data_IF_362446321429
#
_entry.id   IF_362446321429
#
_cell.length_a   1.000
_cell.length_b   1.000
_cell.length_c   1.000
_cell.angle_alpha   90.00
_cell.angle_beta   90.00
_cell.angle_gamma   90.00
#
_symmetry.space_group_name_H-M   'P 1'
#
loop_
_entity.id
_entity.type
_entity.pdbx_description
1 polymer ?
#
# COMPACT_ATOMS: atom_id res chain seq x y z
N UNK A 1 7.93 8.19 39.73
CA UNK A 1 7.55 7.23 38.84
C UNK A 1 6.43 7.47 37.90
N UNK A 2 5.52 8.20 38.31
CA UNK A 2 4.53 8.18 37.49
C UNK A 2 4.89 9.12 36.44
N UNK A 3 5.78 10.11 35.78
CA UNK A 3 6.13 10.46 34.42
C UNK A 3 6.71 9.06 33.70
N UNK A 4 7.65 8.62 34.42
CA UNK A 4 8.08 6.79 33.38
C UNK A 4 6.90 6.29 32.53
N UNK A 5 5.75 6.24 33.88
CA UNK A 5 4.42 5.28 33.04
C UNK A 5 3.62 5.99 32.12
N UNK A 6 3.50 7.54 32.42
CA UNK A 6 2.87 8.34 31.48
C UNK A 6 3.13 8.42 30.22
N UNK A 7 4.71 8.72 30.01
CA UNK A 7 5.50 8.60 28.85
C UNK A 7 5.16 6.86 27.79
N UNK A 8 5.43 5.85 28.48
CA UNK A 8 5.37 4.53 27.98
C UNK A 8 4.09 4.13 27.58
N UNK A 9 2.72 5.09 27.80
CA UNK A 9 1.63 4.96 27.89
C UNK A 9 1.50 5.71 26.03
N UNK A 10 2.15 7.12 26.24
CA UNK A 10 2.21 7.91 24.85
C UNK A 10 3.25 6.91 23.49
N UNK A 11 4.33 6.31 24.11
CA UNK A 11 4.82 5.59 23.32
C UNK A 11 4.23 4.62 22.73
N UNK A 12 3.15 3.87 23.12
CA UNK A 12 2.31 2.60 22.87
C UNK A 12 1.12 3.11 22.17
N UNK A 13 0.83 4.36 22.50
CA UNK A 13 -0.27 5.13 21.64
C UNK A 13 0.08 5.30 20.09
N UNK A 14 1.33 6.27 20.21
CA UNK A 14 2.22 6.68 19.23
C UNK A 14 2.17 5.29 17.95
N UNK A 15 2.78 4.17 18.62
CA UNK A 15 2.76 3.15 17.55
C UNK A 15 1.97 2.70 17.29
N UNK A 16 0.77 2.19 17.77
CA UNK A 16 -0.48 1.75 17.66
C UNK A 16 -1.37 2.65 16.77
N UNK A 17 -1.45 3.99 16.73
CA UNK A 17 -1.63 5.24 16.30
C UNK A 17 -0.84 4.90 14.05
N UNK A 18 0.17 4.70 14.49
CA UNK A 18 1.18 4.86 13.36
C UNK A 18 0.86 3.27 12.63
N UNK A 19 0.48 2.66 13.28
CA UNK A 19 0.28 1.17 12.57
C UNK A 19 -0.86 1.09 12.37
N UNK A 20 -2.17 1.61 12.77
CA UNK A 20 -3.36 1.63 11.97
C UNK A 20 -2.99 2.89 10.85
N UNK A 21 -2.42 3.91 11.08
CA UNK A 21 -2.14 4.98 9.50
C UNK A 21 -1.80 3.80 8.17
N UNK A 22 -0.57 3.20 8.44
CA UNK A 22 0.09 2.50 7.30
C UNK A 22 -0.20 0.98 7.27
N UNK A 23 -1.42 0.25 7.90
CA UNK A 23 -1.84 -0.82 7.95
C UNK A 23 -3.20 -1.35 7.94
N UNK A 24 -4.03 -0.10 8.62
CA UNK A 24 -5.49 0.08 9.07
C UNK A 24 -5.59 -0.97 10.31
N UNK A 25 -5.06 -2.27 10.49
CA UNK A 25 -5.73 -3.12 11.44
C UNK A 25 -4.22 -3.45 12.51
N UNK A 26 -2.85 -2.82 12.11
CA UNK A 26 -1.94 -3.28 12.93
C UNK A 26 -2.26 -2.65 14.36
N UNK A 27 -2.66 -1.18 14.24
CA UNK A 27 -3.18 -0.62 16.51
C UNK A 27 -3.68 -1.58 16.74
N UNK A 28 -4.32 -1.76 16.38
CA UNK A 28 -5.66 -2.64 17.13
C UNK A 28 -4.67 -4.07 17.65
N UNK A 29 -4.02 -5.10 16.84
CA UNK A 29 -3.71 -5.73 17.13
C UNK A 29 -2.09 -5.94 18.07
N UNK A 30 -1.85 -4.36 17.59
CA UNK A 30 -0.48 -4.00 18.41
C UNK A 30 -1.10 -3.88 20.08
N UNK A 31 -2.04 -3.42 20.29
CA UNK A 31 -2.77 -3.45 21.40
C UNK A 31 -2.99 -4.89 22.08
N UNK A 32 -3.93 -5.53 21.20
CA UNK A 32 -4.14 -6.92 21.71
C UNK A 32 -2.72 -7.64 22.23
N UNK A 33 -1.51 -7.98 21.35
CA UNK A 33 -0.07 -7.91 22.07
C UNK A 33 0.02 -7.42 23.40
N UNK A 34 -0.08 -6.31 24.10
CA UNK A 34 0.19 -6.04 25.03
C UNK A 34 -0.13 -6.44 26.23
N UNK A 35 -2.04 -6.34 25.98
CA UNK A 35 -2.88 -6.87 27.04
C UNK A 35 -2.65 -8.38 26.95
N UNK A 36 -2.33 -9.43 25.98
CA UNK A 36 -2.22 -10.79 26.28
C UNK A 36 -1.24 -11.57 26.80
N UNK A 37 0.14 -10.26 26.95
CA UNK A 37 1.36 -10.57 27.17
C UNK A 37 1.63 -9.65 28.57
N UNK A 38 1.26 -9.91 29.52
CA UNK A 38 1.99 -9.27 30.91
C UNK A 38 3.36 -8.95 30.96
N UNK A 39 3.68 -7.36 30.98
CA UNK A 39 4.38 -6.92 31.54
C UNK A 39 5.52 -8.03 32.55
N UNK A 40 5.42 -8.53 33.23
CA UNK A 40 5.61 -9.52 34.23
C UNK A 40 6.82 -10.57 33.91
N UNK A 41 5.86 -11.15 32.67
CA UNK A 41 6.89 -12.68 32.26
C UNK A 41 8.62 -12.01 31.60
N UNK A 42 9.07 -12.72 32.25
CA UNK A 42 10.40 -13.02 31.50
C UNK A 42 10.51 -13.06 29.73
N UNK A 43 11.44 -12.07 29.47
CA UNK A 43 11.36 -12.07 27.91
C UNK A 43 10.11 -11.26 27.44
N UNK A 44 9.41 -10.80 28.37
CA UNK A 44 7.80 -9.85 27.57
C UNK A 44 8.28 -9.25 26.75
N UNK A 45 8.92 -8.62 26.47
CA UNK A 45 9.27 -7.54 24.58
C UNK A 45 9.81 -8.56 23.63
N UNK A 46 10.20 -9.69 23.78
CA UNK A 46 10.28 -10.40 22.68
C UNK A 46 9.44 -11.48 22.14
N UNK A 47 8.21 -11.73 23.24
CA UNK A 47 7.09 -12.38 23.29
C UNK A 47 6.11 -11.49 23.13
N UNK A 48 5.93 -10.42 23.20
CA UNK A 48 4.97 -9.11 22.73
C UNK A 48 5.36 -9.27 21.00
N UNK A 49 6.70 -9.30 20.89
CA UNK A 49 7.08 -8.81 19.01
C UNK A 49 6.50 -10.04 18.60
N UNK A 50 7.19 -11.33 19.04
CA UNK A 50 7.03 -12.41 18.22
C UNK A 50 5.39 -12.37 18.33
N UNK A 51 4.31 -12.67 19.51
CA UNK A 51 2.81 -12.60 19.13
C UNK A 51 2.44 -11.72 18.26
N UNK A 52 2.45 -10.23 18.42
CA UNK A 52 2.49 -9.21 17.19
C UNK A 52 3.01 -9.72 15.72
N UNK A 53 3.99 -10.00 16.01
CA UNK A 53 4.05 -10.00 14.38
C UNK A 53 3.33 -11.87 13.39
N UNK A 54 3.28 -13.04 14.56
CA UNK A 54 2.35 -13.46 14.36
C UNK A 54 0.76 -13.57 14.01
N UNK A 55 0.34 -12.96 14.85
CA UNK A 55 -1.16 -12.29 14.90
C UNK A 55 -1.38 -11.76 14.06
N UNK A 56 -0.07 -10.73 13.44
CA UNK A 56 -0.46 -9.56 12.32
C UNK A 56 -0.61 -10.09 10.72
N UNK A 57 0.39 -11.31 10.60
CA UNK A 57 0.41 -12.43 9.62
C UNK A 57 -0.67 -12.54 9.70
N UNK A 58 -0.94 -13.87 10.35
CA UNK A 58 -2.38 -14.81 10.42
C UNK A 58 -3.57 -13.59 10.20
N UNK A 59 -3.54 -12.89 10.57
CA UNK A 59 -4.53 -11.59 10.16
C UNK A 59 -4.55 -10.83 8.94
N UNK A 60 -3.31 -10.58 8.65
CA UNK A 60 -3.50 -10.02 7.24
C UNK A 60 -3.55 -10.88 5.97
N UNK A 61 -2.67 -12.27 6.31
CA UNK A 61 -2.91 -13.20 5.01
C UNK A 61 -4.12 -14.22 4.92
N UNK A 62 -5.10 -14.54 6.38
CA UNK A 62 -6.40 -15.67 6.75
C UNK A 62 -7.30 -14.84 6.91
N UNK A 63 -7.02 -13.94 8.29
CA UNK A 63 -8.78 -13.80 8.92
C UNK A 63 -9.44 -12.28 7.31
N UNK A 64 -8.77 -11.38 7.62
CA UNK A 64 -8.71 -10.17 7.03
C UNK A 64 -9.72 -10.51 5.74
N UNK A 65 -8.52 -11.22 4.79
CA UNK A 65 -9.55 -11.30 3.71
C UNK A 65 -10.81 -11.89 3.18
N UNK A 66 -11.06 -12.70 4.67
CA UNK A 66 -12.40 -13.71 4.99
C UNK A 66 -13.36 -12.39 5.43
N UNK A 67 -13.05 -11.88 5.97
CA UNK A 67 -14.07 -10.53 6.43
C UNK A 67 -14.22 -9.40 5.75
N UNK A 68 -13.56 -9.06 4.92
CA UNK A 68 -13.38 -7.94 4.30
C UNK A 68 -14.35 -7.82 3.11
N UNK A 69 -15.06 -8.78 2.58
CA UNK A 69 -16.24 -8.91 1.62
C UNK A 69 -17.35 -8.46 2.22
N UNK A 70 -17.63 -8.34 3.57
CA UNK A 70 -18.68 -7.66 4.71
C UNK A 70 -18.81 -6.08 4.14
N UNK A 71 -17.62 -5.80 4.05
CA UNK A 71 -17.23 -4.13 3.88
C UNK A 71 -17.52 -3.95 2.45
N UNK A 72 -18.01 -4.46 1.59
CA UNK A 72 -17.40 -4.30 0.25
C UNK A 72 -16.22 -4.37 -0.31
N UNK A 73 -15.41 -5.16 0.50
CA UNK A 73 -13.78 -5.46 0.20
C UNK A 73 -13.60 -6.63 -0.37
N UNK A 74 -12.85 -6.57 -1.16
CA UNK A 74 -12.15 -8.07 -2.09
C UNK A 74 -10.85 -7.88 -2.18
N UNK A 75 -10.14 -8.68 -1.59
CA UNK A 75 -8.60 -8.50 -1.76
C UNK A 75 -8.46 -8.94 -3.53
N UNK A 76 -7.02 -7.98 -4.21
CA UNK A 76 -6.73 -8.72 -5.23
C UNK A 76 -5.65 -9.58 -5.58
N UNK A 77 -6.18 -10.38 -6.30
CA UNK A 77 -5.29 -11.85 -6.17
C UNK A 77 -4.64 -11.99 -7.60
N UNK A 78 -2.62 -11.87 -7.33
CA UNK A 78 -2.15 -12.59 -7.83
C UNK A 78 -2.26 -13.44 -9.11
N UNK A 79 -1.95 -12.92 -10.22
CA UNK A 79 -2.05 -14.31 -11.02
C UNK A 79 -0.97 -14.34 -12.42
N UNK A 80 -1.90 -15.02 -13.39
CA UNK A 80 -0.62 -14.61 -14.51
C UNK A 80 -0.74 -13.85 -15.49
N UNK A 81 -1.85 -12.86 -15.52
CA UNK A 81 -1.80 -11.62 -15.78
C UNK A 81 -2.06 -10.05 -15.47
N UNK A 82 -2.36 -10.31 -13.79
CA UNK A 82 -2.58 -9.41 -12.65
C UNK A 82 -1.33 -9.72 -11.70
N UNK A 83 -0.82 -8.49 -11.21
CA UNK A 83 -0.01 -8.95 -10.06
C UNK A 83 0.47 -7.28 -9.37
N UNK A 84 1.00 -7.63 -7.96
CA UNK A 84 1.18 -6.23 -7.18
C UNK A 84 2.51 -5.89 -7.66
N UNK A 85 2.86 -4.81 -7.83
CA UNK A 85 4.27 -4.63 -8.23
C UNK A 85 5.17 -4.95 -6.83
N UNK A 86 4.64 -4.28 -5.59
CA UNK A 86 5.42 -4.94 -4.23
C UNK A 86 4.50 -5.49 -3.49
N UNK A 87 5.07 -6.41 -2.56
CA UNK A 87 5.14 -7.34 -1.80
C UNK A 87 4.32 -6.63 -0.34
N UNK A 88 4.66 -5.32 -0.10
CA UNK A 88 4.37 -4.44 0.84
C UNK A 88 3.43 -4.03 0.52
N UNK A 89 2.18 -3.85 -0.58
CA UNK A 89 1.06 -3.58 -0.87
C UNK A 89 0.31 -4.48 -0.63
N UNK A 90 0.72 -5.69 -0.14
CA UNK A 90 -0.40 -6.92 0.45
C UNK A 90 0.05 -7.03 1.52
N UNK A 91 1.72 -6.67 2.29
CA UNK A 91 1.96 -6.78 3.34
C UNK A 91 1.10 -6.18 4.37
N UNK A 92 0.65 -4.47 3.98
CA UNK A 92 0.18 -3.62 4.28
C UNK A 92 -1.55 -3.43 4.42
N UNK A 93 -2.08 -4.57 3.80
CA UNK A 93 -3.45 -4.20 3.39
C UNK A 93 -3.98 -3.41 2.43
N UNK A 94 -3.32 -2.99 1.68
CA UNK A 94 -3.05 -1.69 0.56
C UNK A 94 -3.89 -2.05 -0.43
N UNK A 95 -3.94 -3.32 -0.93
CA UNK A 95 -4.61 -4.36 -2.01
C UNK A 95 -5.91 -4.68 -2.13
N UNK A 96 -6.94 -4.29 -1.41
CA UNK A 96 -8.47 -4.48 -1.59
C UNK A 96 -9.28 -3.35 -2.27
N UNK A 97 -10.49 -3.77 -3.04
CA UNK A 97 -11.24 -2.99 -3.72
C UNK A 97 -12.81 -3.57 -4.13
N UNK A 98 -13.49 -2.47 -3.97
CA UNK A 98 -14.99 -3.33 -4.37
C UNK A 98 -14.92 -4.53 -5.58
N UNK A 99 -16.17 -4.82 -5.20
CA UNK A 99 -16.61 -6.29 -6.35
C UNK A 99 -16.36 -5.60 -7.46
N UNK A 100 -17.47 -4.05 -7.98
CA UNK A 100 -16.89 -3.92 -9.14
C UNK A 100 -15.82 -3.24 -9.49
N UNK A 101 -14.85 -2.51 -8.81
CA UNK A 101 -13.63 -2.84 -9.34
C UNK A 101 -12.60 -3.94 -9.50
N UNK A 102 -12.60 -5.00 -9.11
CA UNK A 102 -12.05 -6.01 -9.11
C UNK A 102 -12.41 -6.69 -10.12
N UNK A 103 -13.76 -6.61 -11.00
CA UNK A 103 -14.32 -7.03 -12.35
C UNK A 103 -13.88 -6.26 -13.30
N UNK A 104 -13.61 -4.84 -13.01
CA UNK A 104 -13.14 -3.83 -14.62
C UNK A 104 -11.76 -4.28 -14.13
N UNK A 105 -10.83 -4.31 -13.30
CA UNK A 105 -9.50 -4.94 -13.16
C UNK A 105 -9.45 -6.22 -13.92
N UNK A 106 -9.97 -6.87 -13.64
CA UNK A 106 -9.65 -8.34 -14.17
C UNK A 106 -10.32 -8.35 -15.78
N UNK A 107 -11.19 -7.70 -16.19
CA UNK A 107 -11.45 -7.43 -17.68
C UNK A 107 -10.59 -6.71 -18.45
N UNK A 108 -9.25 -5.86 -17.21
CA UNK A 108 -8.57 -5.00 -18.11
C UNK A 108 -7.44 -6.19 -18.37
N UNK A 109 -7.22 -6.86 -17.27
CA UNK A 109 -6.27 -7.93 -17.33
C UNK A 109 -5.65 -8.86 -18.32
N UNK A 110 -7.24 -9.19 -18.61
CA UNK A 110 -7.83 -10.11 -19.85
C UNK A 110 -7.65 -9.36 -21.27
N UNK A 111 -7.66 -8.32 -21.19
CA UNK A 111 -7.89 -7.72 -22.67
C UNK A 111 -6.37 -7.49 -23.02
N UNK A 112 -5.50 -6.99 -22.16
CA UNK A 112 -4.27 -6.53 -22.14
C UNK A 112 -3.59 -8.07 -22.49
N UNK A 113 -3.81 -9.28 -21.23
CA UNK A 113 -2.97 -10.40 -21.95
C UNK A 113 -3.49 -10.63 -23.58
N UNK A 114 -4.66 -10.56 -23.85
CA UNK A 114 -5.30 -10.91 -25.27
C UNK A 114 -4.39 -10.04 -26.17
N UNK A 115 -3.81 -8.90 -26.23
CA UNK A 115 -3.41 -8.14 -27.31
C UNK A 115 -1.67 -8.25 -26.67
N UNK A 116 -1.35 -8.39 -25.64
CA UNK A 116 0.58 -8.76 -25.15
C UNK A 116 0.38 -10.32 -24.36
N UNK A 117 0.39 -11.58 -24.83
CA UNK A 117 0.25 -12.52 -24.22
C UNK A 117 1.35 -12.93 -22.80
N UNK A 118 2.10 -11.94 -22.75
CA UNK A 118 3.30 -12.38 -21.93
C UNK A 118 3.18 -10.93 -20.71
N UNK A 119 2.65 -10.15 -20.80
CA UNK A 119 2.65 -8.79 -19.87
C UNK A 119 1.63 -8.66 -19.29
N UNK A 120 1.72 -8.93 -17.77
CA UNK A 120 0.85 -8.42 -16.68
C UNK A 120 -0.31 -7.02 -16.58
N UNK A 121 -0.66 -6.82 -16.39
CA UNK A 121 -0.84 -5.85 -15.50
C UNK A 121 -0.57 -5.71 -13.81
N UNK A 122 0.17 -4.66 -14.14
CA UNK A 122 0.89 -4.50 -12.43
C UNK A 122 -0.15 -3.24 -12.07
N UNK A 123 -0.27 -3.52 -10.58
CA UNK A 123 -1.02 -2.72 -10.32
C UNK A 123 -0.29 -2.31 -8.85
N UNK A 124 -0.65 -1.31 -8.22
CA UNK A 124 -0.02 -0.41 -6.98
C UNK A 124 -0.82 0.07 -5.99
N UNK A 125 -0.81 0.79 -5.07
CA UNK A 125 -2.30 0.97 -4.19
C UNK A 125 -3.13 1.20 -4.26
N UNK A 126 -4.04 0.08 -3.81
CA UNK A 126 -5.52 0.04 -4.06
C UNK A 126 -6.09 0.72 -2.65
N UNK A 127 -6.51 0.44 -2.15
CA UNK A 127 -7.31 0.62 -1.22
C UNK A 127 -7.40 -0.69 0.42
N UNK A 128 -7.50 -0.11 1.70
CA UNK A 128 -7.52 -0.71 2.40
C UNK A 128 -8.61 -1.44 2.65
N UNK A 129 -9.08 -2.43 3.62
CA UNK A 129 -10.46 -3.67 3.58
C UNK A 129 -11.27 -3.52 4.53
N UNK A 130 -11.24 -2.82 5.40
CA UNK A 130 -12.37 -1.58 6.23
C UNK A 130 -12.49 -0.46 5.88
N UNK A 131 -14.02 0.03 6.14
CA UNK A 131 -14.24 1.28 5.82
C UNK A 131 -14.28 2.31 4.68
N UNK A 132 -15.02 3.00 4.41
CA UNK A 132 -15.09 4.09 3.87
C UNK A 132 -14.08 5.40 4.34
N UNK A 133 -13.71 6.21 3.98
CA UNK A 133 -13.03 6.94 4.26
C UNK A 133 -11.58 7.14 4.78
N UNK A 134 -11.08 5.82 5.71
CA UNK A 134 -9.51 5.76 5.92
C UNK A 134 -8.79 6.48 4.83
N UNK A 135 -7.75 7.31 5.34
CA UNK A 135 -6.65 7.97 4.42
C UNK A 135 -5.53 7.28 4.37
N UNK A 136 -5.26 6.91 3.13
CA UNK A 136 -4.58 6.19 2.33
C UNK A 136 -3.26 6.85 1.90
N UNK A 137 -2.25 7.53 2.96
CA UNK A 137 -1.27 7.99 2.42
C UNK A 137 0.10 7.69 1.47
N UNK A 138 0.33 7.88 0.41
CA UNK A 138 -0.13 9.59 0.14
C UNK A 138 -1.31 9.77 -1.33
N UNK A 139 -2.23 8.52 -1.38
CA UNK A 139 -3.03 8.64 -2.11
C UNK A 139 -4.28 8.47 -1.45
N UNK A 140 -4.29 10.03 -0.91
CA UNK A 140 -5.77 10.43 -0.32
C UNK A 140 -6.80 9.91 -0.95
N UNK A 141 -6.80 9.72 -2.22
CA UNK A 141 -8.36 9.61 -2.98
C UNK A 141 -9.13 8.31 -3.46
N UNK A 142 -8.23 7.66 -2.63
CA UNK A 142 -8.13 6.37 -2.26
C UNK A 142 -8.68 5.51 -0.99
N UNK A 143 -9.69 6.30 -0.93
CA UNK A 143 -10.85 6.16 0.32
C UNK A 143 -11.98 5.33 0.03
N UNK A 144 -12.60 4.86 -0.80
CA UNK A 144 -13.74 4.26 -1.17
C UNK A 144 -13.70 2.78 -1.78
N UNK A 145 -12.31 2.40 -2.30
CA UNK A 145 -11.82 0.72 -2.35
C UNK A 145 -12.77 1.07 -4.15
N UNK A 146 -13.14 2.63 -4.57
CA UNK A 146 -13.63 2.29 -6.26
C UNK A 146 -12.16 2.51 -7.22
N UNK A 147 -10.97 2.76 -6.82
CA UNK A 147 -9.43 3.06 -7.13
C UNK A 147 -8.67 2.29 -7.33
N UNK A 148 -8.04 2.10 -7.93
CA UNK A 148 -6.84 1.44 -7.64
C UNK A 148 -5.31 1.84 -8.80
N UNK A 149 -4.43 2.23 -8.65
CA UNK A 149 -3.38 2.78 -9.46
C UNK A 149 -2.83 1.44 -10.40
N UNK A 150 -2.58 1.49 -11.43
CA UNK A 150 -1.93 1.22 -12.33
C UNK A 150 -0.56 1.71 -12.98
N UNK A 151 0.38 0.52 -12.94
CA UNK A 151 1.83 0.79 -13.89
C UNK A 151 1.12 1.11 -15.75
N UNK A 152 1.94 1.65 -15.96
CA UNK A 152 2.21 1.93 -17.01
C UNK A 152 2.78 0.56 -17.96
N UNK A 153 2.72 -0.22 -19.32
CA UNK A 153 3.65 -1.00 -20.04
C UNK A 153 5.00 -0.23 -20.56
N UNK A 154 5.68 -0.70 -20.12
CA UNK A 154 6.99 -0.32 -20.55
C UNK A 154 7.86 -0.91 -22.05
N UNK A 155 8.66 -0.42 -22.35
CA UNK A 155 9.57 -0.79 -23.00
C UNK A 155 11.21 -0.85 -22.62
N UNK A 156 12.03 -2.20 -22.81
CA UNK A 156 13.33 -1.97 -22.38
C UNK A 156 14.19 -1.72 -23.21
N UNK A 157 15.56 -1.40 -23.14
CA UNK A 157 16.51 -0.66 -23.94
C UNK A 157 16.44 -1.20 -25.10
N UNK A 158 15.95 -2.27 -25.97
CA UNK A 158 15.99 -3.24 -26.72
C UNK A 158 14.59 -2.82 -27.74
N UNK A 159 13.55 -2.20 -27.13
CA UNK A 159 12.49 -1.44 -27.59
C UNK A 159 11.11 -2.96 -27.61
N UNK A 160 11.49 -3.37 -26.38
CA UNK A 160 11.16 -4.78 -26.12
C UNK A 160 9.81 -4.43 -25.23
N UNK A 161 8.77 -4.87 -25.19
CA UNK A 161 7.64 -4.75 -24.00
C UNK A 161 7.93 -5.74 -23.23
N UNK A 162 8.25 -5.28 -21.65
CA UNK A 162 8.41 -5.43 -20.63
C UNK A 162 7.48 -5.29 -19.28
N UNK A 163 7.11 -5.97 -18.15
CA UNK A 163 6.87 -5.82 -16.72
C UNK A 163 7.67 -5.17 -15.94
N UNK A 164 9.36 -4.72 -16.23
CA UNK A 164 9.99 -4.08 -15.46
C UNK A 164 9.08 -2.92 -15.44
N UNK A 165 9.69 -2.03 -14.15
CA UNK A 165 9.52 -0.88 -13.71
C UNK A 165 10.42 -0.02 -13.49
N UNK A 166 10.30 1.51 -13.68
CA UNK A 166 11.61 2.30 -13.91
C UNK A 166 11.94 2.83 -12.36
N UNK A 167 11.00 2.33 -11.40
CA UNK A 167 11.46 2.31 -9.83
C UNK A 167 11.03 1.02 -9.36
N UNK A 168 11.86 0.81 -7.67
CA UNK A 168 11.19 -0.16 -6.94
C UNK A 168 9.81 0.17 -6.38
N UNK A 169 9.78 1.39 -5.76
CA UNK A 169 8.24 1.71 -5.33
C UNK A 169 7.61 1.97 -6.60
N UNK A 170 7.50 1.90 -8.05
CA UNK A 170 6.70 1.92 -8.96
C UNK A 170 6.31 3.37 -9.34
N UNK A 171 6.71 4.26 -8.36
CA UNK A 171 6.40 5.85 -8.20
C UNK A 171 7.29 6.79 -8.07
N UNK A 172 7.57 7.53 -8.06
CA UNK A 172 8.62 8.73 -8.20
C UNK A 172 9.75 8.86 -9.26
N UNK A 173 9.26 8.66 -10.60
CA UNK A 173 10.74 8.91 -11.44
C UNK A 173 9.41 9.75 -12.47
N UNK A 174 9.75 10.74 -12.62
CA UNK A 174 9.24 11.98 -13.55
C UNK A 174 10.05 12.07 -14.89
N UNK A 175 9.25 12.91 -16.10
CA UNK A 175 9.94 12.78 -17.27
C UNK A 175 9.22 14.66 -17.05
N UNK A 176 10.82 14.86 -17.60
CA UNK A 176 10.67 16.74 -17.65
C UNK A 176 9.81 17.45 -19.03
N UNK A 177 8.80 18.32 -18.76
CA UNK A 177 8.50 18.73 -20.07
C UNK A 177 9.35 18.95 -21.05
N UNK A 178 9.27 18.63 -22.16
CA UNK A 178 10.04 19.33 -23.21
C UNK A 178 9.79 20.98 -23.35
N UNK A 179 10.61 21.47 -24.59
CA UNK A 179 10.83 22.99 -24.66
C UNK A 179 9.97 24.02 -24.79
N UNK A 180 8.38 23.40 -25.36
CA UNK A 180 7.49 23.82 -25.59
C UNK A 180 6.16 23.43 -24.70
N UNK A 181 5.94 22.25 -23.78
CA UNK A 181 5.41 21.97 -22.65
C UNK A 181 5.41 22.81 -21.85
N UNK A 182 3.77 23.02 -20.91
CA UNK A 182 3.64 23.78 -19.79
C UNK A 182 4.18 23.03 -18.42
N UNK A 183 5.33 23.48 -17.81
CA UNK A 183 5.94 22.40 -16.42
C UNK A 183 4.68 23.09 -15.25
N UNK A 184 3.85 22.08 -15.89
CA UNK A 184 2.78 22.13 -14.54
C UNK A 184 3.37 22.21 -13.29
N UNK A 185 4.41 20.96 -12.56
CA UNK A 185 4.83 20.78 -11.36
C UNK A 185 5.32 22.17 -11.49
N UNK A 186 5.96 23.38 -11.90
CA UNK A 186 6.76 24.44 -11.34
C UNK A 186 4.97 25.67 -11.34
N UNK A 187 4.28 25.65 -12.11
CA UNK A 187 2.86 25.95 -12.06
C UNK A 187 2.33 25.63 -10.47
N UNK A 188 2.09 24.63 -10.36
CA UNK A 188 1.86 23.76 -8.99
C UNK A 188 2.26 24.56 -8.05
N UNK A 189 3.61 24.45 -7.99
CA UNK A 189 4.17 24.87 -6.64
C UNK A 189 4.37 26.48 -6.50
N UNK A 190 4.40 27.07 -7.55
CA UNK A 190 4.10 28.55 -7.27
C UNK A 190 2.56 29.02 -6.48
N UNK A 191 1.38 28.08 -6.87
CA UNK A 191 0.70 28.41 -6.30
C UNK A 191 0.94 27.64 -4.90
N UNK A 192 1.40 27.46 -4.08
CA UNK A 192 1.56 26.49 -2.78
C UNK A 192 1.28 25.37 -2.57
N UNK A 193 1.65 24.55 -3.95
CA UNK A 193 0.59 23.01 -3.89
C UNK A 193 2.20 22.24 -4.07
N UNK A 194 3.16 22.07 -2.71
CA UNK A 194 4.51 21.43 -2.41
C UNK A 194 4.96 20.33 -2.87
N UNK A 195 3.33 19.54 -2.84
CA UNK A 195 3.55 18.12 -2.65
C UNK A 195 3.68 17.54 -3.74
N UNK A 196 3.61 17.79 -4.80
CA UNK A 196 3.03 17.41 -5.95
C UNK A 196 4.65 16.86 -6.76
N UNK A 197 5.82 17.07 -6.43
CA UNK A 197 7.22 16.69 -6.86
C UNK A 197 7.49 15.68 -5.82
N UNK A 198 7.05 15.19 -4.32
CA UNK A 198 7.46 14.79 -3.13
C UNK A 198 8.10 13.57 -3.35
N UNK A 199 7.16 12.98 -4.19
CA UNK A 199 7.17 11.31 -4.30
C UNK A 199 8.61 10.95 -4.92
N UNK A 200 9.30 12.02 -6.00
CA UNK A 200 10.47 12.05 -6.11
C UNK A 200 11.57 11.71 -5.50
N UNK A 201 11.86 11.67 -4.18
CA UNK A 201 12.37 11.14 -3.17
C UNK A 201 11.95 9.85 -2.40
N UNK A 202 10.62 9.19 -2.73
CA UNK A 202 10.02 7.48 -2.38
C UNK A 202 10.38 6.89 -3.76
N UNK A 203 11.52 6.95 -4.98
CA UNK A 203 11.55 5.96 -5.71
C UNK A 203 11.83 4.72 -4.95
N UNK A 204 12.73 4.54 -4.10
CA UNK A 204 13.19 3.36 -3.37
C UNK A 204 14.51 2.81 -4.54
N UNK A 205 15.27 3.51 -4.96
CA UNK A 205 16.04 3.38 -5.79
C UNK A 205 15.19 3.07 -7.33
N UNK A 206 16.79 3.16 -8.33
CA UNK A 206 15.74 2.74 -9.87
C UNK A 206 15.89 1.74 -10.34
N UNK A 207 15.48 0.74 -11.14
CA UNK A 207 15.01 -0.47 -11.68
C UNK A 207 16.02 0.10 -13.16
N UNK A 208 17.15 -0.37 -13.77
CA UNK A 208 17.37 -0.52 -14.77
C UNK A 208 17.08 -1.26 -15.83
#
# INVERSE_FOLDING_TARGET
MKIKSFLRIIIHLLISVFLTFITQIGGILYLISLLLISNKKSNYQLKRTLFFIIIYLVSTFLIVPKIAPIFDRVKIEDNNKLEAHNFIQKLFNRNYVTKKMHSVLTDVSLKINKEFPHIKVIYLDANFPFLDGFPLLPHLSHYDGKKNDISFIYQDEKGKITNSKPSNSGYGIFVEPSKNEINQTILCKKRGFWQYDFTKYFTFGKLQ
#
